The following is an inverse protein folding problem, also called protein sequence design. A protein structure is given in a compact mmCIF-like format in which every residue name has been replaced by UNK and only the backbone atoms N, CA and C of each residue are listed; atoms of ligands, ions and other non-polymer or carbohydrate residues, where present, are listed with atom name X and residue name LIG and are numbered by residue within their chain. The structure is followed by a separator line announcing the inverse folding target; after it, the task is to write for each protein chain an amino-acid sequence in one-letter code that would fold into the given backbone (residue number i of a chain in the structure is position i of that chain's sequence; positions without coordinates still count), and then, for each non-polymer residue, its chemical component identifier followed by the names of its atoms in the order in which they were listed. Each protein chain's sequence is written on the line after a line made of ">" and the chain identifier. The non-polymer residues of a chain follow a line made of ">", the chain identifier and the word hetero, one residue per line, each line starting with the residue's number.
data_IF_842174533202
#
_entry.id   IF_842174533202
#
_cell.length_a   1.000
_cell.length_b   1.000
_cell.length_c   1.000
_cell.angle_alpha   90.00
_cell.angle_beta   90.00
_cell.angle_gamma   90.00
#
_symmetry.space_group_name_H-M   'P 1'
#
loop_
_entity.id
_entity.type
_entity.pdbx_description
1 polymer ?
#
# COMPACT_ATOMS: atom_id res chain seq x y z
N UNK A 1 36.35 12.27 35.22
CA UNK A 1 36.56 11.65 33.62
C UNK A 1 35.15 10.98 32.99
N UNK A 2 33.86 11.29 32.68
CA UNK A 2 32.47 11.27 31.58
C UNK A 2 33.34 10.32 30.96
N UNK A 3 33.06 8.49 31.31
CA UNK A 3 33.17 7.72 30.60
C UNK A 3 32.14 7.76 29.74
N UNK A 4 32.66 8.17 28.40
CA UNK A 4 31.34 7.92 27.62
C UNK A 4 31.27 6.47 26.95
N UNK A 5 29.92 6.17 27.04
CA UNK A 5 29.52 4.64 26.65
C UNK A 5 30.40 4.57 25.03
N UNK A 6 30.37 3.28 24.93
CA UNK A 6 30.93 2.22 24.07
C UNK A 6 29.82 2.32 23.09
N UNK A 7 29.54 1.98 21.56
CA UNK A 7 28.40 2.16 20.44
C UNK A 7 27.84 0.16 21.26
N UNK A 8 28.64 -0.58 21.61
CA UNK A 8 27.83 -2.18 22.29
C UNK A 8 27.37 -1.48 23.37
N UNK A 9 27.61 -0.49 24.18
CA UNK A 9 26.78 -0.16 25.55
C UNK A 9 25.48 0.13 25.50
N UNK A 10 25.61 0.97 23.95
CA UNK A 10 24.73 1.70 23.74
C UNK A 10 23.26 0.61 23.36
N UNK A 11 24.00 -0.36 22.57
CA UNK A 11 23.15 -1.43 21.69
C UNK A 11 22.65 -2.32 22.45
N UNK A 12 23.37 -2.45 23.73
CA UNK A 12 22.79 -3.37 25.20
C UNK A 12 21.56 -2.31 26.43
N UNK A 13 21.61 -1.26 26.15
CA UNK A 13 20.72 -0.10 26.91
C UNK A 13 19.62 -0.61 25.73
N UNK A 14 19.71 -0.18 24.60
CA UNK A 14 18.47 -0.41 23.68
C UNK A 14 17.43 -1.52 23.77
N UNK A 15 18.67 -2.75 23.71
CA UNK A 15 18.40 -4.14 24.19
C UNK A 15 16.95 -4.08 25.14
N UNK A 16 17.63 -3.21 26.08
CA UNK A 16 16.62 -3.69 27.95
C UNK A 16 15.65 -2.93 28.06
N UNK A 17 15.92 -1.30 27.57
CA UNK A 17 14.37 -0.80 26.74
C UNK A 17 13.65 -1.19 26.18
N UNK A 18 14.18 -1.92 24.93
CA UNK A 18 13.11 -2.60 24.74
C UNK A 18 12.39 -4.05 24.67
N UNK A 19 13.15 -4.56 25.97
CA UNK A 19 12.51 -5.79 26.55
C UNK A 19 11.21 -4.96 27.51
N UNK A 20 11.68 -4.08 27.65
CA UNK A 20 11.05 -3.57 28.58
C UNK A 20 9.25 -2.37 28.04
N UNK A 21 9.47 -2.41 26.77
CA UNK A 21 8.75 -2.33 25.49
C UNK A 21 8.76 -0.56 25.77
N UNK A 22 10.19 0.21 26.15
CA UNK A 22 10.23 1.72 26.07
C UNK A 22 10.66 1.65 25.14
N UNK A 23 9.73 1.95 23.64
CA UNK A 23 10.62 1.49 22.26
C UNK A 23 11.12 3.57 21.89
N UNK A 24 10.64 3.96 22.43
CA UNK A 24 11.51 5.77 22.09
C UNK A 24 12.47 6.00 22.75
N UNK A 25 12.73 5.32 23.85
CA UNK A 25 13.95 5.09 24.38
C UNK A 25 15.10 4.19 23.88
N UNK A 26 14.61 3.10 23.78
CA UNK A 26 15.65 2.27 22.97
C UNK A 26 16.03 3.03 21.72
N UNK A 27 15.11 3.69 20.74
CA UNK A 27 15.62 4.28 19.35
C UNK A 27 16.62 5.13 20.10
N UNK A 28 16.28 5.87 20.79
CA UNK A 28 17.04 6.70 21.16
C UNK A 28 18.77 6.15 21.62
N UNK A 29 19.01 5.37 22.06
CA UNK A 29 19.82 4.27 22.68
C UNK A 29 20.79 4.01 21.44
N UNK A 30 20.33 3.25 20.61
CA UNK A 30 20.44 2.32 18.95
C UNK A 30 21.22 3.64 18.32
N UNK A 31 20.17 4.83 18.07
CA UNK A 31 20.88 6.46 17.36
C UNK A 31 21.82 6.63 18.24
N UNK A 32 22.33 6.52 19.53
CA UNK A 32 23.55 6.89 19.69
C UNK A 32 25.05 5.71 19.66
N UNK A 33 24.07 4.32 19.85
CA UNK A 33 25.50 3.61 19.45
C UNK A 33 25.26 3.92 17.56
N UNK A 34 24.32 3.99 16.80
CA UNK A 34 25.04 4.41 15.20
C UNK A 34 25.76 5.31 15.03
N UNK A 35 25.78 6.76 15.90
CA UNK A 35 26.49 8.05 15.96
C UNK A 35 27.92 7.31 16.32
N UNK A 36 28.64 6.44 17.08
CA UNK A 36 29.71 6.08 17.50
C UNK A 36 29.88 4.83 16.39
N UNK A 37 29.09 3.79 16.20
CA UNK A 37 29.46 3.02 15.17
C UNK A 37 28.53 3.36 13.78
N UNK A 38 28.97 3.94 13.03
CA UNK A 38 27.70 3.74 11.57
C UNK A 38 27.40 3.02 10.86
N UNK A 39 28.59 2.04 10.37
CA UNK A 39 28.68 0.92 9.66
C UNK A 39 28.00 -0.41 10.10
N UNK A 40 27.74 -0.37 11.66
CA UNK A 40 26.82 -1.71 12.53
C UNK A 40 25.74 -1.96 11.71
N UNK A 41 25.43 -3.10 10.75
CA UNK A 41 23.94 -2.83 10.11
C UNK A 41 22.68 -3.31 11.49
N UNK A 42 23.24 -4.38 12.28
CA UNK A 42 22.24 -4.73 13.76
C UNK A 42 21.85 -3.32 14.34
N UNK A 43 22.43 -2.05 14.22
CA UNK A 43 22.00 -1.32 15.51
C UNK A 43 21.32 -0.72 14.61
N UNK A 44 20.80 -0.60 13.36
CA UNK A 44 19.54 -0.21 12.20
C UNK A 44 18.35 -1.30 12.39
N UNK A 45 18.45 -2.61 12.09
CA UNK A 45 17.55 -3.75 12.70
C UNK A 45 17.16 -3.30 13.66
N UNK A 46 18.20 -3.08 14.78
CA UNK A 46 17.20 -3.07 16.30
C UNK A 46 16.40 -1.84 16.40
N UNK A 47 16.74 -0.63 16.10
CA UNK A 47 15.98 0.34 16.00
C UNK A 47 14.88 0.55 14.76
N UNK A 48 15.07 -0.82 13.38
CA UNK A 48 14.10 -0.71 13.20
C UNK A 48 12.60 -1.50 13.84
N UNK A 49 13.36 -2.14 14.35
CA UNK A 49 11.95 -3.19 14.95
C UNK A 49 11.75 -2.36 16.11
N UNK A 50 12.33 -1.23 16.57
CA UNK A 50 11.24 -0.09 17.63
C UNK A 50 10.44 0.47 17.08
N UNK A 51 10.90 1.03 15.47
CA UNK A 51 9.62 1.64 14.44
C UNK A 51 8.84 0.73 14.08
N UNK A 52 9.09 -0.73 14.14
CA UNK A 52 8.21 -1.57 13.67
C UNK A 52 7.15 -1.87 15.02
N UNK A 53 7.18 -1.46 16.19
CA UNK A 53 6.34 -1.39 17.38
C UNK A 53 6.02 0.03 17.73
N UNK A 54 6.43 0.75 16.88
CA UNK A 54 5.42 2.35 16.93
C UNK A 54 4.86 2.55 16.01
N UNK A 55 4.17 1.29 14.89
CA UNK A 55 3.74 1.73 13.63
C UNK A 55 4.55 2.56 12.45
N UNK A 56 5.87 2.84 12.87
CA UNK A 56 6.52 4.01 11.95
C UNK A 56 7.21 3.41 10.70
N UNK A 57 6.30 2.73 10.20
CA UNK A 57 6.78 2.03 8.79
C UNK A 57 7.85 2.37 7.68
N UNK A 58 7.81 3.56 7.22
CA UNK A 58 8.50 4.16 6.08
C UNK A 58 10.34 4.79 7.06
N UNK A 59 10.03 4.76 8.55
CA UNK A 59 11.33 4.55 9.19
C UNK A 59 11.78 3.25 9.43
N UNK A 60 10.99 1.99 8.90
CA UNK A 60 11.59 0.77 9.13
C UNK A 60 12.21 0.18 7.91
N UNK A 61 11.89 0.62 7.18
CA UNK A 61 11.75 0.51 5.60
C UNK A 61 13.59 1.17 5.41
N UNK A 62 13.02 2.53 5.89
CA UNK A 62 14.91 3.33 5.79
C UNK A 62 16.05 2.78 6.34
N UNK A 63 15.77 1.96 7.74
CA UNK A 63 16.48 1.49 8.12
C UNK A 63 16.90 0.18 8.13
N UNK A 64 16.02 -0.67 7.90
CA UNK A 64 16.30 -1.63 6.78
C UNK A 64 17.52 -1.67 5.71
N UNK A 65 17.08 -0.67 4.89
CA UNK A 65 17.71 -0.36 3.60
C UNK A 65 19.34 0.50 4.30
N UNK A 66 19.66 0.77 4.91
CA UNK A 66 20.77 1.35 6.03
C UNK A 66 21.55 -0.05 5.96
N UNK A 67 20.72 -1.33 6.68
CA UNK A 67 21.25 -2.28 7.33
C UNK A 67 21.69 -3.06 6.02
N UNK A 68 21.13 -2.74 5.01
CA UNK A 68 21.67 -3.64 3.86
C UNK A 68 22.45 -2.95 3.27
N UNK A 69 23.04 -1.67 2.69
CA UNK A 69 24.56 -1.04 2.59
C UNK A 69 25.52 -1.05 3.24
N UNK A 70 25.31 -1.70 4.74
CA UNK A 70 26.07 -2.02 5.38
C UNK A 70 26.68 -3.05 5.75
N UNK A 71 26.30 -3.93 5.63
CA UNK A 71 26.34 -5.25 5.38
C UNK A 71 27.85 -5.43 4.14
N UNK A 72 28.81 -6.37 4.80
CA UNK A 72 30.39 -6.05 3.70
C UNK A 72 29.80 -7.17 2.20
N UNK A 73 30.10 -6.13 1.25
CA UNK A 73 30.16 -5.94 -0.22
C UNK A 73 29.83 -7.69 -0.16
N UNK A 74 30.01 -8.88 0.24
CA UNK A 74 30.11 -10.38 0.03
C UNK A 74 28.65 -10.95 0.35
N UNK A 75 27.51 -10.38 0.69
CA UNK A 75 26.09 -10.46 1.03
C UNK A 75 25.14 -10.73 -0.04
N UNK A 76 25.66 -9.80 -1.05
CA UNK A 76 24.72 -10.38 -2.56
C UNK A 76 25.10 -11.79 -2.94
N UNK A 77 26.60 -11.28 -2.70
CA UNK A 77 27.05 -13.21 -3.38
C UNK A 77 26.76 -14.22 -2.69
N UNK A 78 26.81 -14.07 -0.95
CA UNK A 78 26.49 -15.50 -0.21
C UNK A 78 25.13 -15.75 -0.30
N UNK A 79 23.73 -15.32 -0.92
CA UNK A 79 23.14 -15.77 -0.96
C UNK A 79 22.85 -17.35 -1.73
N UNK A 80 23.58 -18.11 -2.17
CA UNK A 80 23.79 -19.66 -2.49
C UNK A 80 23.95 -21.03 -1.44
N UNK A 81 24.48 -20.41 -0.43
CA UNK A 81 24.98 -21.86 0.51
C UNK A 81 24.20 -21.33 1.72
N UNK A 82 24.09 -21.02 2.55
CA UNK A 82 23.53 -20.42 3.75
C UNK A 82 23.37 -19.14 3.90
N UNK A 83 21.63 -19.02 4.00
CA UNK A 83 21.11 -18.26 4.12
C UNK A 83 21.43 -17.41 5.36
N UNK A 84 22.49 -16.17 5.17
CA UNK A 84 22.79 -15.72 7.00
C UNK A 84 21.05 -15.22 7.19
N UNK A 85 20.69 -16.02 8.18
CA UNK A 85 19.45 -15.29 8.89
C UNK A 85 19.06 -14.23 8.97
N UNK A 86 20.04 -13.16 9.23
CA UNK A 86 20.08 -11.72 9.40
C UNK A 86 19.60 -10.93 8.17
N UNK A 87 20.20 -11.61 6.69
CA UNK A 87 19.69 -10.54 5.57
C UNK A 87 17.90 -10.84 5.63
N UNK A 88 17.74 -12.17 5.65
CA UNK A 88 16.32 -12.66 5.80
C UNK A 88 15.25 -12.25 6.73
N UNK A 89 15.81 -11.87 7.74
CA UNK A 89 15.22 -10.89 8.76
C UNK A 89 14.75 -10.05 8.66
N UNK A 90 16.31 -8.61 8.01
CA UNK A 90 15.93 -7.54 6.98
C UNK A 90 14.56 -7.06 6.17
N UNK A 91 14.59 -8.21 5.54
CA UNK A 91 13.91 -8.16 4.24
C UNK A 91 12.39 -8.83 4.52
N UNK A 92 12.37 -9.49 5.50
CA UNK A 92 10.72 -9.93 6.43
C UNK A 92 10.58 -8.44 7.07
N UNK A 93 11.05 -8.17 7.41
CA UNK A 93 11.33 -6.58 8.07
C UNK A 93 10.48 -5.66 7.01
N UNK A 94 11.15 -5.42 5.85
CA UNK A 94 10.44 -4.40 5.36
C UNK A 94 9.12 -5.19 4.56
N UNK A 95 8.85 -6.20 4.34
CA UNK A 95 7.67 -6.89 3.94
C UNK A 95 7.05 -6.90 4.22
N UNK A 96 6.64 -6.61 6.10
CA UNK A 96 5.81 -6.37 6.91
C UNK A 96 5.43 -4.95 7.47
N UNK A 97 6.85 -3.99 7.47
CA UNK A 97 6.94 -3.25 6.93
C UNK A 97 5.89 -2.33 6.08
N UNK A 98 5.89 -2.38 5.02
CA UNK A 98 4.92 -2.26 3.20
C UNK A 98 3.79 -2.93 3.64
N UNK A 99 3.87 -4.03 4.03
CA UNK A 99 2.01 -4.34 4.10
C UNK A 99 1.28 -3.71 4.89
N UNK A 100 1.46 -3.56 6.56
CA UNK A 100 1.09 -2.79 7.50
C UNK A 100 0.63 -0.99 6.84
N UNK A 101 1.85 -0.80 6.35
CA UNK A 101 1.73 0.67 5.97
C UNK A 101 0.64 0.46 5.07
N UNK A 102 0.37 -0.58 3.69
CA UNK A 102 -0.73 -1.11 3.15
C UNK A 102 -1.82 -0.64 3.85
N UNK A 103 -2.14 -1.40 4.68
CA UNK A 103 -3.51 -1.71 5.32
C UNK A 103 -3.46 -0.52 5.95
N UNK A 104 -2.95 0.14 6.58
CA UNK A 104 -2.86 1.81 7.02
C UNK A 104 -3.89 2.35 6.33
N UNK A 105 -3.29 2.64 4.75
CA UNK A 105 -3.39 3.82 3.66
C UNK A 105 -4.73 3.05 3.40
N UNK A 106 -5.26 1.73 3.26
CA UNK A 106 -6.50 1.46 2.81
C UNK A 106 -7.71 1.22 4.19
N UNK A 107 -7.41 1.33 5.65
CA UNK A 107 -7.99 1.73 6.60
C UNK A 107 -8.57 3.01 5.87
N UNK A 108 -7.78 4.04 5.86
CA UNK A 108 -7.86 4.96 6.03
C UNK A 108 -9.17 5.68 4.83
N UNK A 109 -8.33 5.00 3.47
CA UNK A 109 -10.19 5.17 2.23
C UNK A 109 -11.17 4.12 2.64
N UNK A 110 -11.17 3.31 3.33
CA UNK A 110 -12.20 2.83 3.53
C UNK A 110 -13.59 3.73 4.90
N UNK A 111 -12.36 4.48 5.09
CA UNK A 111 -13.02 5.21 6.41
C UNK A 111 -13.70 6.43 5.42
N UNK A 112 -12.93 7.16 4.61
CA UNK A 112 -13.05 8.35 4.08
C UNK A 112 -14.57 8.09 3.16
N UNK A 113 -14.62 6.71 2.18
CA UNK A 113 -15.43 6.58 1.43
C UNK A 113 -16.60 6.24 2.31
N UNK A 114 -16.61 5.32 3.42
CA UNK A 114 -17.65 5.34 4.22
C UNK A 114 -18.30 6.65 4.65
N UNK A 115 -17.38 7.30 5.02
CA UNK A 115 -18.33 8.67 5.56
C UNK A 115 -18.99 9.41 4.66
N UNK A 116 -18.04 9.70 3.22
CA UNK A 116 -18.64 10.23 2.11
C UNK A 116 -19.97 9.31 1.75
N UNK A 117 -19.80 8.39 1.41
CA UNK A 117 -21.12 7.70 1.60
C UNK A 117 -22.36 7.93 2.61
N UNK A 118 -21.99 7.76 3.90
CA UNK A 118 -22.67 8.21 4.52
C UNK A 118 -23.67 9.60 4.78
N UNK A 119 -22.60 10.63 4.43
CA UNK A 119 -23.03 12.19 4.31
C UNK A 119 -24.18 11.87 3.20
N UNK A 120 -23.47 11.44 2.05
CA UNK A 120 -24.73 11.22 0.52
C UNK A 120 -25.90 10.81 1.04
N UNK A 121 -25.79 9.83 1.40
CA UNK A 121 -26.92 8.77 1.92
C UNK A 121 -28.05 9.86 3.07
N UNK A 122 -27.19 10.63 4.04
CA UNK A 122 -27.99 11.80 4.41
C UNK A 122 -28.52 12.73 3.90
N UNK A 123 -28.35 13.44 3.01
CA UNK A 123 -28.67 14.43 2.05
C UNK A 123 -29.58 13.94 1.17
N UNK A 124 -29.79 12.98 0.48
CA UNK A 124 -30.48 11.90 -0.22
C UNK A 124 -32.59 11.79 1.06
N UNK A 125 -31.88 11.08 2.35
CA UNK A 125 -32.69 11.48 2.88
C UNK A 125 -33.11 12.70 3.42
N UNK A 126 -32.75 13.77 3.50
CA UNK A 126 -33.02 15.01 3.99
C UNK A 126 -33.73 15.93 2.82
N UNK A 127 -33.47 15.46 1.71
CA UNK A 127 -34.15 16.28 0.54
C UNK A 127 -35.57 15.93 0.41
N UNK A 128 -35.94 14.09 0.23
CA UNK A 128 -36.68 13.99 0.45
C UNK A 128 -37.56 13.65 1.36
N UNK A 129 -37.26 13.94 2.70
CA UNK A 129 -38.22 14.69 3.73
C UNK A 129 -38.62 16.22 3.76
N UNK A 130 -37.77 17.03 2.74
CA UNK A 130 -37.82 18.38 2.94
C UNK A 130 -39.06 18.42 1.42
N UNK A 131 -39.06 17.89 0.61
CA UNK A 131 -39.98 17.53 -0.42
C UNK A 131 -41.29 17.07 -0.36
N UNK A 132 -41.39 16.14 0.69
CA UNK A 132 -42.31 15.30 0.99
C UNK A 132 -43.46 16.17 2.07
N UNK A 133 -42.52 16.76 2.50
CA UNK A 133 -42.95 18.01 4.12
C UNK A 133 -44.07 19.29 2.96
N UNK A 134 -43.53 19.67 1.65
CA UNK A 134 -43.88 20.95 0.99
C UNK A 134 -45.25 20.29 -0.15
N UNK A 135 -45.24 18.60 -0.18
CA UNK A 135 -46.29 18.55 -0.40
C UNK A 135 -47.75 18.84 -0.06
N UNK A 136 -48.63 19.35 -1.30
CA UNK A 136 -50.03 19.33 -0.46
C UNK A 136 -50.94 18.68 -0.42
N UNK A 137 -51.17 18.54 1.04
CA UNK A 137 -52.15 17.33 1.59
C UNK A 137 -53.16 17.32 1.17
N UNK A 138 -53.75 18.37 0.38
CA UNK A 138 -55.47 18.05 0.45
C UNK A 138 -55.34 18.13 -1.26
N UNK A 139 -54.49 17.96 -2.19
CA UNK A 139 -54.26 17.26 -3.19
C UNK A 139 -55.04 15.58 -3.55
N UNK A 140 -55.57 15.70 -4.71
CA UNK A 140 -56.17 14.16 -4.78
C UNK A 140 -54.98 13.47 -5.35
N UNK A 141 -53.83 14.29 -5.72
CA UNK A 141 -53.04 13.21 -6.28
C UNK A 141 -51.91 13.08 -5.50
N UNK A 142 -52.11 13.83 -4.02
CA UNK A 142 -51.03 13.53 -3.15
C UNK A 142 -50.20 11.77 -2.70
N UNK A 143 -51.02 11.25 -2.93
CA UNK A 143 -50.78 10.06 -2.67
C UNK A 143 -49.72 9.19 -3.78
N UNK A 144 -49.66 9.55 -4.80
CA UNK A 144 -48.81 9.56 -6.36
C UNK A 144 -48.04 9.99 -5.99
N UNK A 145 -47.71 11.70 -5.65
CA UNK A 145 -46.30 12.08 -5.93
C UNK A 145 -45.55 11.63 -4.71
N UNK A 146 -46.15 11.08 -3.38
CA UNK A 146 -45.14 10.80 -2.35
C UNK A 146 -44.64 9.31 -3.01
N UNK A 147 -45.46 8.64 -3.47
CA UNK A 147 -44.63 7.44 -4.20
C UNK A 147 -43.23 7.49 -5.14
N UNK A 148 -43.41 8.35 -6.34
CA UNK A 148 -42.72 8.93 -6.86
C UNK A 148 -41.52 9.46 -6.65
N UNK A 149 -41.67 9.90 -5.11
CA UNK A 149 -40.63 10.79 -4.35
C UNK A 149 -40.24 9.64 -3.88
N UNK A 150 -40.57 8.63 -3.33
CA UNK A 150 -39.97 7.26 -2.50
C UNK A 150 -39.33 6.91 -3.71
N UNK A 151 -39.86 6.19 -5.39
CA UNK A 151 -39.21 5.95 -6.03
C UNK A 151 -37.44 6.63 -6.71
N UNK A 152 -37.90 8.28 -6.74
CA UNK A 152 -36.85 8.62 -7.36
C UNK A 152 -35.39 8.78 -5.64
N UNK A 153 -36.07 8.63 -4.89
CA UNK A 153 -34.76 8.60 -3.50
C UNK A 153 -34.32 7.01 -3.22
N UNK A 154 -35.10 5.86 -4.02
CA UNK A 154 -34.73 4.54 -4.08
C UNK A 154 -34.08 4.35 -5.18
N UNK A 155 -34.06 5.07 -6.00
CA UNK A 155 -32.92 4.99 -7.61
C UNK A 155 -31.87 5.66 -7.13
N UNK A 156 -31.51 6.93 -6.26
CA UNK A 156 -30.43 7.50 -6.20
C UNK A 156 -30.19 7.16 -4.94
N UNK A 157 -30.57 6.39 -4.18
CA UNK A 157 -29.63 5.08 -2.86
C UNK A 157 -29.00 3.91 -4.02
N UNK A 158 -29.72 3.43 -4.78
CA UNK A 158 -29.32 2.07 -5.96
C UNK A 158 -28.08 2.75 -6.60
N UNK A 159 -28.21 4.11 -7.02
CA UNK A 159 -27.17 4.76 -7.72
C UNK A 159 -26.22 5.10 -6.96
N UNK A 160 -26.11 5.46 -5.79
CA UNK A 160 -24.98 5.61 -4.51
C UNK A 160 -24.01 4.38 -4.41
N UNK A 161 -25.43 3.18 -4.14
CA UNK A 161 -24.72 1.97 -3.46
C UNK A 161 -23.74 1.08 -5.23
N UNK A 162 -23.98 1.68 -6.30
CA UNK A 162 -23.81 1.23 -7.42
C UNK A 162 -22.11 1.75 -7.78
N UNK A 163 -22.14 3.27 -7.13
CA UNK A 163 -21.18 3.62 -7.51
C UNK A 163 -19.69 3.46 -6.35
N UNK A 164 -20.15 2.61 -5.07
CA UNK A 164 -19.31 1.70 -3.69
C UNK A 164 -19.34 0.59 -4.28
N UNK A 165 -19.97 -0.25 -5.12
CA UNK A 165 -19.86 -1.19 -5.26
C UNK A 165 -18.51 -1.78 -6.85
N UNK A 166 -18.77 -0.56 -7.43
CA UNK A 166 -17.54 0.05 -8.30
C UNK A 166 -16.46 0.49 -7.75
N UNK A 167 -16.28 0.67 -6.62
CA UNK A 167 -15.30 1.66 -5.60
C UNK A 167 -14.49 0.32 -4.51
N UNK A 168 -15.56 -0.31 -4.48
CA UNK A 168 -15.30 -1.41 -3.13
C UNK A 168 -14.92 -2.60 -3.34
N UNK A 169 -14.02 -3.17 -4.85
CA UNK A 169 -14.34 -4.54 -4.76
C UNK A 169 -12.49 -5.19 -3.83
N UNK A 170 -12.26 -5.52 -3.25
CA UNK A 170 -11.00 -5.51 -2.49
C UNK A 170 -10.33 -6.04 -3.61
N UNK A 171 -9.01 -5.72 -4.13
CA UNK A 171 -8.60 -6.71 -5.16
C UNK A 171 -8.63 -8.54 -4.60
N UNK A 172 -8.80 -8.95 -5.68
CA UNK A 172 -8.83 -10.67 -6.04
C UNK A 172 -7.27 -11.40 -5.21
N UNK A 173 -6.16 -10.46 -4.77
CA UNK A 173 -4.81 -10.63 -4.41
C UNK A 173 -5.13 -10.15 -2.87
N UNK A 174 -6.10 -9.50 -2.28
CA UNK A 174 -6.03 -9.26 -0.92
C UNK A 174 -6.99 -10.21 -0.02
N UNK A 175 -7.80 -10.97 -0.85
CA UNK A 175 -8.55 -11.99 -0.33
C UNK A 175 -8.12 -12.82 0.73
N UNK A 176 -6.71 -13.42 0.50
CA UNK A 176 -5.79 -14.26 1.82
C UNK A 176 -5.04 -13.63 2.37
N UNK A 177 -5.46 -12.17 2.79
CA UNK A 177 -4.23 -11.19 3.42
C UNK A 177 -5.52 -10.64 4.98
N UNK A 178 -6.81 -10.46 4.47
CA UNK A 178 -8.09 -10.72 5.16
C UNK A 178 -8.98 -11.86 6.04
N UNK A 179 -8.75 -12.71 5.52
CA UNK A 179 -9.08 -13.92 6.11
C UNK A 179 -8.88 -14.13 7.50
N UNK A 180 -7.65 -13.42 8.15
CA UNK A 180 -7.42 -13.98 9.30
C UNK A 180 -7.20 -13.00 10.14
N UNK A 181 -8.49 -11.86 10.20
CA UNK A 181 -8.47 -10.97 11.22
C UNK A 181 -10.38 -11.25 11.48
N UNK A 182 -10.96 -12.55 10.82
CA UNK A 182 -12.36 -12.36 11.21
C UNK A 182 -12.18 -13.51 12.96
N UNK A 183 -11.71 -12.94 13.81
CA UNK A 183 -11.68 -13.18 15.17
C UNK A 183 -12.46 -12.25 15.93
N UNK A 184 -12.51 -11.18 16.04
CA UNK A 184 -13.32 -9.74 16.11
C UNK A 184 -14.68 -9.53 16.21
N UNK A 185 -15.60 -9.78 17.10
CA UNK A 185 -16.89 -9.76 17.44
C UNK A 185 -17.36 -7.99 16.91
N UNK A 186 -18.30 -8.41 15.70
CA UNK A 186 -19.19 -7.13 15.01
C UNK A 186 -19.92 -6.89 16.52
N UNK A 187 -19.33 -5.63 17.17
CA UNK A 187 -20.39 -4.34 17.82
C UNK A 187 -19.72 -3.07 17.69
N UNK A 188 -20.09 -2.52 16.51
CA UNK A 188 -19.92 -0.87 16.40
C UNK A 188 -20.48 -0.02 17.73
N UNK A 189 -19.62 1.12 17.97
CA UNK A 189 -20.73 1.60 19.55
C UNK A 189 -21.31 2.79 18.60
N UNK A 190 -22.27 2.55 19.08
CA UNK A 190 -23.36 3.87 18.84
C UNK A 190 -22.26 5.17 19.89
N UNK A 191 -22.03 5.93 18.63
CA UNK A 191 -21.85 7.23 19.09
C UNK A 191 -22.50 8.31 18.32
N UNK A 192 -23.53 8.88 19.24
CA UNK A 192 -24.02 10.03 18.33
C UNK A 192 -22.32 11.36 18.72
N UNK A 193 -22.22 11.63 17.55
CA UNK A 193 -21.27 12.69 17.62
C UNK A 193 -22.06 14.14 17.06
N UNK A 194 -22.40 15.32 17.67
CA UNK A 194 -23.14 16.54 17.09
C UNK A 194 -21.99 16.92 15.75
N UNK A 195 -22.56 16.77 14.22
CA UNK A 195 -22.20 17.60 13.45
C UNK A 195 -22.83 18.73 13.05
N UNK A 196 -21.94 19.74 13.30
CA UNK A 196 -22.78 21.49 12.95
C UNK A 196 -23.33 21.24 11.45
N UNK A 197 -24.38 21.78 12.06
CA UNK A 197 -25.89 22.49 11.14
C UNK A 197 -25.06 22.39 10.28
N UNK A 198 -24.80 23.29 9.10
CA UNK A 198 -24.45 23.69 8.30
C UNK A 198 -25.80 24.10 7.01
N UNK A 199 -25.83 25.73 6.59
CA UNK A 199 -26.83 25.64 5.75
C UNK A 199 -27.03 24.74 4.43
N UNK A 200 -27.61 23.76 4.20
CA UNK A 200 -27.50 22.96 2.56
C UNK A 200 -27.30 23.85 1.57
N UNK A 201 -27.93 25.20 1.62
CA UNK A 201 -28.18 26.54 0.06
C UNK A 201 -27.00 26.40 -0.11
N UNK A 202 -25.71 26.62 0.56
CA UNK A 202 -24.74 27.25 0.31
C UNK A 202 -23.89 26.22 -0.73
N UNK A 203 -23.62 25.20 -0.43
CA UNK A 203 -22.91 23.65 -1.07
C UNK A 203 -23.18 23.58 -2.37
N UNK A 204 -24.23 23.21 -2.69
CA UNK A 204 -24.50 22.77 -3.77
C UNK A 204 -23.53 22.89 -5.03
N UNK A 205 -23.25 24.12 -5.03
CA UNK A 205 -22.25 24.28 -6.45
C UNK A 205 -20.44 24.03 -5.86
N UNK A 206 -20.68 23.99 -4.30
CA UNK A 206 -19.45 23.37 -3.74
C UNK A 206 -19.09 21.62 -4.34
N UNK A 207 -20.61 20.90 -4.02
CA UNK A 207 -20.71 19.99 -4.67
C UNK A 207 -20.26 19.25 -5.29
N UNK A 208 -20.81 20.15 -6.88
CA UNK A 208 -20.08 19.88 -7.92
C UNK A 208 -19.26 20.23 -8.32
N UNK A 209 -18.44 21.62 -7.68
CA UNK A 209 -16.82 21.55 -7.88
C UNK A 209 -16.57 20.32 -7.33
N UNK A 210 -16.47 20.29 -6.01
CA UNK A 210 -15.95 18.83 -5.83
C UNK A 210 -15.73 17.27 -6.67
N UNK A 211 -17.21 17.18 -7.18
CA UNK A 211 -17.34 16.29 -8.13
C UNK A 211 -16.40 16.20 -9.30
N UNK A 212 -16.27 17.74 -10.12
CA UNK A 212 -15.67 17.91 -11.38
C UNK A 212 -14.30 17.67 -10.93
N UNK A 213 -13.95 17.88 -9.37
CA UNK A 213 -12.54 18.34 -9.19
C UNK A 213 -12.08 16.47 -8.92
N UNK A 214 -12.76 15.76 -9.24
CA UNK A 214 -12.63 14.10 -8.53
C UNK A 214 -12.21 13.65 -10.15
N UNK A 215 -10.93 12.97 -10.30
CA UNK A 215 -10.27 12.46 -11.52
C UNK A 215 -11.25 11.08 -11.22
N UNK A 216 -12.34 10.94 -12.18
CA UNK A 216 -12.48 9.45 -12.54
C UNK A 216 -11.61 8.40 -12.55
N UNK A 217 -10.34 8.95 -12.96
CA UNK A 217 -9.31 8.10 -13.74
C UNK A 217 -8.61 7.10 -12.33
N UNK A 218 -8.54 7.44 -11.01
CA UNK A 218 -8.53 7.02 -9.71
C UNK A 218 -8.81 6.10 -9.13
N UNK A 219 -9.98 5.58 -9.55
CA UNK A 219 -10.83 4.90 -9.21
C UNK A 219 -11.07 3.06 -9.62
N UNK A 220 -10.09 3.01 -10.43
CA UNK A 220 -9.60 1.40 -10.81
C UNK A 220 -9.02 0.94 -9.96
N UNK A 221 -8.93 -0.43 -9.25
CA UNK A 221 -7.88 -0.97 -8.68
C UNK A 221 -6.69 -0.81 -9.28
N UNK A 222 -5.45 -1.04 -8.26
CA UNK A 222 -4.35 -0.91 -8.91
C UNK A 222 -3.21 -2.20 -10.07
N UNK A 223 -3.77 -2.58 -10.40
CA UNK A 223 -3.22 -3.76 -11.63
C UNK A 223 -2.07 -3.21 -12.11
N UNK A 224 -1.45 -3.83 -12.26
CA UNK A 224 -0.54 -3.92 -13.38
C UNK A 224 -0.55 -4.88 -13.97
N UNK A 225 -0.78 -5.16 -16.01
CA UNK A 225 -0.59 -5.58 -16.40
C UNK A 225 0.46 -6.57 -16.23
N UNK A 226 0.16 -7.95 -16.55
CA UNK A 226 1.16 -8.97 -16.29
C UNK A 226 2.54 -9.16 -17.47
N UNK A 227 2.25 -8.38 -18.10
CA UNK A 227 2.75 -8.32 -19.17
C UNK A 227 4.22 -7.28 -18.55
N UNK A 228 4.16 -6.50 -17.70
CA UNK A 228 5.21 -5.09 -17.26
C UNK A 228 5.83 -6.00 -16.32
N UNK A 229 5.49 -7.41 -15.57
CA UNK A 229 6.11 -7.56 -14.60
C UNK A 229 7.10 -8.61 -14.76
N UNK A 230 7.69 -8.52 -14.37
CA UNK A 230 9.61 -9.19 -14.45
C UNK A 230 8.55 -11.03 -13.97
N UNK A 231 9.01 -12.05 -14.88
CA UNK A 231 8.86 -13.11 -14.55
C UNK A 231 9.80 -14.63 -13.31
N UNK A 232 10.64 -13.40 -12.70
CA UNK A 232 10.67 -13.76 -11.44
C UNK A 232 10.63 -12.97 -10.52
N UNK A 233 10.86 -12.07 -10.39
CA UNK A 233 10.57 -10.98 -9.26
C UNK A 233 9.28 -10.44 -8.91
N UNK A 234 8.28 -10.74 -9.97
CA UNK A 234 6.96 -10.22 -9.93
C UNK A 234 6.85 -8.31 -9.58
N UNK A 235 7.73 -7.89 -9.70
CA UNK A 235 8.09 -6.69 -9.83
C UNK A 235 8.02 -5.77 -11.58
N UNK A 236 7.45 -4.99 -11.34
CA UNK A 236 7.31 -4.01 -12.52
C UNK A 236 8.69 -3.85 -13.21
N UNK A 237 9.29 -4.19 -14.55
CA UNK A 237 9.78 -4.22 -15.63
C UNK A 237 10.29 -2.61 -15.57
N UNK A 238 11.20 -2.41 -15.29
CA UNK A 238 12.37 -0.67 -15.83
C UNK A 238 13.09 -0.89 -16.87
N UNK A 239 13.98 -2.24 -17.27
CA UNK A 239 14.64 -2.34 -18.59
C UNK A 239 14.44 -3.92 -19.17
N UNK A 240 13.44 -4.19 -19.81
CA UNK A 240 13.10 -5.37 -20.55
C UNK A 240 14.28 -5.85 -21.15
N UNK A 241 14.31 -7.00 -21.16
CA UNK A 241 15.08 -8.11 -21.89
C UNK A 241 14.34 -9.12 -22.59
N UNK A 242 14.40 -9.79 -23.76
CA UNK A 242 13.93 -11.05 -24.53
C UNK A 242 14.77 -11.55 -24.40
N UNK A 243 14.27 -13.28 -24.34
CA UNK A 243 15.46 -14.25 -24.34
C UNK A 243 14.64 -14.53 -26.01
N UNK A 244 15.70 -14.92 -26.84
CA UNK A 244 15.40 -15.44 -28.18
C UNK A 244 15.22 -16.99 -28.24
N UNK A 245 15.89 -17.65 -27.00
CA UNK A 245 15.43 -18.86 -27.12
C UNK A 245 13.95 -19.24 -26.62
N UNK A 246 13.41 -18.52 -25.65
CA UNK A 246 12.16 -19.09 -25.25
C UNK A 246 11.09 -17.94 -25.37
N UNK A 247 11.56 -16.39 -26.14
CA UNK A 247 10.83 -15.39 -26.45
C UNK A 247 10.33 -14.44 -24.95
N UNK A 248 10.67 -15.14 -23.61
CA UNK A 248 9.94 -14.46 -22.42
C UNK A 248 11.18 -13.33 -22.66
N UNK A 249 10.26 -11.98 -21.78
CA UNK A 249 10.79 -10.53 -21.43
C UNK A 249 11.17 -10.94 -19.77
N UNK A 250 12.16 -10.43 -19.46
CA UNK A 250 12.86 -10.42 -17.85
C UNK A 250 13.24 -8.79 -17.98
N UNK A 251 13.46 -8.28 -15.99
CA UNK A 251 14.03 -7.50 -15.84
C UNK A 251 15.99 -7.78 -16.59
N UNK A 252 16.46 -6.95 -16.90
CA UNK A 252 17.89 -7.08 -17.32
C UNK A 252 18.77 -7.20 -15.94
N UNK A 253 18.55 -6.99 -15.05
CA UNK A 253 19.32 -6.64 -13.37
C UNK A 253 19.62 -8.00 -13.88
N UNK A 254 17.92 -8.41 -13.05
CA UNK A 254 17.61 -9.74 -12.90
C UNK A 254 18.35 -11.08 -13.86
N UNK A 255 18.59 -11.05 -15.04
CA UNK A 255 19.27 -11.86 -15.95
C UNK A 255 20.48 -11.76 -15.71
N UNK A 256 21.21 -10.88 -15.48
CA UNK A 256 22.65 -10.45 -15.48
C UNK A 256 23.04 -11.12 -13.93
N UNK A 257 22.51 -11.02 -12.91
CA UNK A 257 22.74 -11.45 -11.97
C UNK A 257 22.26 -13.07 -12.27
N UNK A 258 21.47 -13.52 -12.74
CA UNK A 258 20.83 -14.88 -13.43
C UNK A 258 22.49 -16.10 -13.74
N UNK A 259 23.01 -14.63 -14.73
CA UNK A 259 24.42 -15.54 -15.64
C UNK A 259 25.53 -15.58 -14.56
N UNK A 260 25.34 -14.50 -13.70
CA UNK A 260 26.55 -14.01 -12.96
C UNK A 260 27.14 -15.35 -12.24
N UNK A 261 25.90 -15.60 -11.59
CA UNK A 261 25.66 -17.26 -11.08
C UNK A 261 26.14 -18.24 -11.60
N UNK A 262 26.53 -18.65 -13.41
CA UNK A 262 26.76 -19.72 -13.96
C UNK A 262 25.86 -20.56 -14.45
N UNK A 263 24.66 -19.97 -14.04
CA UNK A 263 23.62 -20.43 -14.65
C UNK A 263 22.96 -20.34 -16.02
N UNK A 264 23.45 -20.97 -16.92
CA UNK A 264 23.34 -21.06 -18.49
C UNK A 264 22.23 -21.61 -18.96
N UNK A 265 21.24 -21.25 -18.41
CA UNK A 265 19.73 -21.72 -19.09
C UNK A 265 18.40 -20.97 -18.46
N UNK A 266 17.41 -20.50 -19.14
CA UNK A 266 16.34 -19.95 -18.94
C UNK A 266 16.10 -20.16 -17.40
N UNK A 267 15.61 -19.71 -16.56
CA UNK A 267 14.73 -19.66 -15.17
C UNK A 267 13.40 -20.16 -15.91
N UNK A 268 12.25 -19.70 -16.83
CA UNK A 268 11.03 -19.96 -16.74
C UNK A 268 10.98 -21.50 -18.28
N UNK A 269 11.56 -21.20 -19.07
CA UNK A 269 11.57 -22.28 -19.75
C UNK A 269 12.58 -23.78 -19.55
N UNK A 270 13.22 -23.34 -18.75
CA UNK A 270 14.67 -24.01 -18.18
C UNK A 270 15.08 -24.73 -19.91
N UNK A 271 15.49 -24.07 -20.87
CA UNK A 271 16.45 -24.56 -22.10
C UNK A 271 17.75 -23.21 -21.38
N UNK A 272 18.66 -24.21 -22.36
CA UNK A 272 19.92 -23.54 -22.37
C UNK A 272 20.53 -22.29 -23.02
N UNK A 273 20.95 -21.11 -22.39
CA UNK A 273 20.68 -19.89 -22.82
C UNK A 273 22.02 -19.16 -22.12
N UNK A 274 22.93 -18.09 -22.84
CA UNK A 274 23.81 -17.44 -22.05
C UNK A 274 23.11 -15.81 -22.19
N UNK A 275 23.78 -14.71 -21.52
CA UNK A 275 23.79 -13.40 -21.68
C UNK A 275 23.74 -12.53 -23.16
N UNK A 276 24.23 -13.82 -23.88
CA UNK A 276 24.10 -13.21 -25.43
C UNK A 276 22.89 -13.41 -26.32
N UNK A 277 21.85 -14.07 -25.30
CA UNK A 277 20.79 -14.38 -25.79
C UNK A 277 19.34 -13.93 -25.33
N UNK A 278 20.31 -12.97 -24.88
CA UNK A 278 19.00 -11.84 -24.07
C UNK A 278 19.37 -10.12 -25.12
N UNK A 279 18.30 -9.90 -25.88
CA UNK A 279 18.34 -8.53 -26.61
C UNK A 279 17.27 -7.61 -25.78
N UNK A 280 17.79 -6.21 -25.79
CA UNK A 280 16.59 -5.12 -25.02
C UNK A 280 15.37 -5.24 -25.92
N UNK A 281 14.27 -5.14 -25.10
CA UNK A 281 13.16 -5.36 -25.62
C UNK A 281 12.49 -3.69 -25.72
N UNK A 282 13.07 -3.08 -26.40
CA UNK A 282 12.71 -1.29 -26.84
C UNK A 282 11.50 -1.37 -26.49
N UNK A 283 10.57 -1.72 -27.28
CA UNK A 283 9.54 -1.53 -27.04
C UNK A 283 8.41 -2.12 -26.46
N UNK A 284 8.76 -3.30 -25.68
CA UNK A 284 8.47 -3.33 -23.87
C UNK A 284 8.50 -2.23 -23.21
N UNK A 285 9.89 -1.76 -23.11
CA UNK A 285 10.11 -0.55 -22.36
C UNK A 285 9.61 0.64 -22.64
N UNK A 286 9.49 0.99 -23.74
CA UNK A 286 8.50 1.96 -24.37
C UNK A 286 7.19 2.01 -23.56
N UNK A 287 6.66 0.86 -23.92
CA UNK A 287 5.36 0.54 -23.46
C UNK A 287 5.10 0.52 -21.56
N UNK A 288 6.34 0.41 -21.16
CA UNK A 288 6.75 0.19 -19.35
C UNK A 288 6.28 2.05 -19.17
N UNK A 289 7.57 2.39 -19.98
CA UNK A 289 7.83 4.15 -19.53
C UNK A 289 6.45 4.65 -19.95
N UNK A 290 5.72 4.37 -20.98
CA UNK A 290 4.24 5.35 -21.13
C UNK A 290 3.14 5.02 -19.99
N UNK A 291 3.22 3.51 -19.70
CA UNK A 291 2.28 3.16 -18.45
C UNK A 291 2.65 4.16 -17.39
N UNK A 292 4.13 3.92 -17.15
CA UNK A 292 4.22 4.79 -15.77
C UNK A 292 4.10 6.16 -15.89
N UNK A 293 4.37 6.65 -16.88
CA UNK A 293 3.68 8.05 -17.04
C UNK A 293 2.25 8.23 -16.79
N UNK A 294 1.03 7.67 -17.11
CA UNK A 294 0.17 7.69 -16.81
C UNK A 294 -0.22 6.74 -15.55
N UNK A 295 0.60 6.05 -14.65
CA UNK A 295 0.12 5.08 -13.75
C UNK A 295 1.59 5.21 -12.75
N UNK A 296 2.48 6.45 -12.41
CA UNK A 296 3.56 6.33 -11.86
C UNK A 296 3.51 5.76 -10.15
N UNK A 297 2.49 5.23 -9.64
CA UNK A 297 2.20 3.97 -8.67
C UNK A 297 2.82 2.84 -8.91
N UNK A 298 2.96 2.63 -10.16
CA UNK A 298 2.90 0.98 -10.76
C UNK A 298 4.49 0.86 -10.34
N UNK A 299 5.48 1.80 -10.07
CA UNK A 299 7.08 1.24 -9.45
C UNK A 299 6.58 1.10 -8.27
N UNK A 300 5.80 0.96 -7.77
CA UNK A 300 5.55 0.29 -5.98
C UNK A 300 4.89 -0.97 -6.48
N UNK A 301 4.44 -1.71 -6.82
CA UNK A 301 3.73 -2.83 -7.15
C UNK A 301 4.94 -3.79 -7.00
#
# INVERSE_FOLDING_TARGET
>A
MSHSLTADQHKQLGNEHFKKKEYEEAITEYSRAIVKDPRQAVYYTNRANCYLKLDKYQNVINDCERAIEFEPKSSYEFAQGQQSGFAKEIIGLIQEAKKQKWIELERARIAEVSGTYRYMKGLIDDDFKRRALALDKESPLYAEEVIELGQEKEDRLRQLDHMLQRAGEPDEYAAPYLQRSTGASNTMPNGHHDAPKLDGSEHHDDLKKASNKWPRKNLAPRVVPDHFLDKITFEFMHDPVISIKSGISYERKMMQEHFSYGRMFDPIAQVPMTERDLIPNRALKDACEAYLAENGWAVDY
#
